data_IF_904586367244
#
_entry.id   IF_904586367244
#
_cell.length_a   1.000
_cell.length_b   1.000
_cell.length_c   1.000
_cell.angle_alpha   90.00
_cell.angle_beta   90.00
_cell.angle_gamma   90.00
#
_symmetry.space_group_name_H-M   'P 1'
#
loop_
_entity.id
_entity.type
_entity.pdbx_description
1 polymer ?
#
# COMPACT_ATOMS: atom_id res chain seq x y z
N UNK A 1 10.97 -30.93 45.45
CA UNK A 1 10.74 -31.14 46.67
C UNK A 1 9.06 -30.38 46.48
N UNK A 2 8.59 -31.47 46.64
CA UNK A 2 6.78 -31.17 46.83
C UNK A 2 5.84 -32.30 47.51
N UNK A 3 6.17 -31.75 48.85
CA UNK A 3 5.25 -32.92 49.44
C UNK A 3 4.60 -31.41 50.73
N UNK A 4 3.38 -31.88 50.94
CA UNK A 4 2.22 -31.59 51.76
C UNK A 4 1.21 -30.34 50.94
N UNK A 5 -0.30 -31.21 51.02
CA UNK A 5 -1.01 -31.10 51.14
C UNK A 5 -1.94 -31.94 50.49
N UNK A 6 -2.31 -33.23 51.14
CA UNK A 6 -3.32 -34.08 50.80
C UNK A 6 -3.07 -35.31 52.09
N UNK A 7 -4.03 -34.30 53.02
CA UNK A 7 -4.58 -35.13 54.11
C UNK A 7 -5.91 -34.17 54.95
N UNK A 8 -6.35 -34.94 53.98
CA UNK A 8 -8.20 -35.68 54.51
C UNK A 8 -8.85 -36.53 53.75
N UNK A 9 -9.36 -37.69 53.84
CA UNK A 9 -10.04 -38.87 53.98
C UNK A 9 -9.86 -39.74 53.80
N UNK A 10 -8.88 -40.53 55.39
CA UNK A 10 -8.82 -42.17 55.44
C UNK A 10 -9.80 -42.00 56.39
N UNK A 11 -10.89 -43.52 56.49
CA UNK A 11 -11.71 -43.85 56.62
C UNK A 11 -13.10 -44.80 56.51
N UNK A 12 -12.88 -44.90 55.35
CA UNK A 12 -13.40 -45.81 55.25
C UNK A 12 -13.31 -47.37 54.41
N UNK A 13 -13.52 -48.15 55.64
CA UNK A 13 -13.14 -49.76 55.68
C UNK A 13 -13.80 -50.47 54.24
N UNK A 14 -13.04 -50.82 53.63
CA UNK A 14 -13.86 -51.95 52.51
C UNK A 14 -13.11 -53.39 52.70
N UNK A 15 -14.01 -53.51 54.07
CA UNK A 15 -14.14 -54.98 54.93
C UNK A 15 -15.87 -55.13 55.08
N UNK A 16 -16.77 -56.04 54.75
CA UNK A 16 -18.14 -56.49 54.76
C UNK A 16 -18.06 -57.56 56.00
N UNK A 17 -16.92 -57.39 57.00
CA UNK A 17 -17.06 -57.98 58.50
C UNK A 17 -16.60 -57.25 59.45
N UNK A 18 -16.50 -56.13 59.59
CA UNK A 18 -16.33 -55.13 60.81
C UNK A 18 -17.85 -54.59 60.89
N UNK A 19 -18.17 -55.16 62.07
CA UNK A 19 -19.77 -54.76 62.93
C UNK A 19 -18.90 -54.03 64.53
N UNK A 20 -19.37 -53.11 64.46
CA UNK A 20 -19.02 -52.48 65.95
C UNK A 20 -19.66 -51.86 66.99
N UNK A 21 -19.89 -51.66 67.90
CA UNK A 21 -21.20 -52.87 69.04
C UNK A 21 -22.04 -51.61 69.76
N UNK A 22 -22.62 -52.28 69.73
CA UNK A 22 -23.94 -51.89 71.20
C UNK A 22 -23.12 -51.64 72.59
N UNK A 23 -23.03 -50.49 72.93
CA UNK A 23 -23.48 -50.50 74.55
C UNK A 23 -22.49 -49.53 75.61
N UNK A 24 -23.30 -48.47 76.17
CA UNK A 24 -23.42 -48.49 77.57
C UNK A 24 -21.64 -47.73 77.39
N UNK A 25 -21.71 -46.34 78.50
CA UNK A 25 -21.94 -46.06 79.64
C UNK A 25 -21.82 -44.73 80.17
N UNK A 26 -23.58 -44.17 80.63
CA UNK A 26 -23.78 -44.31 82.02
C UNK A 26 -23.18 -42.45 82.51
N UNK A 27 -24.26 -41.89 83.56
CA UNK A 27 -24.26 -40.86 84.31
C UNK A 27 -25.24 -39.83 83.91
N UNK A 28 -25.89 -39.21 84.94
CA UNK A 28 -27.13 -39.92 86.06
C UNK A 28 -27.74 -39.23 86.73
N UNK A 29 -29.09 -39.45 87.19
CA UNK A 29 -29.99 -39.46 87.99
C UNK A 29 -30.32 -37.89 88.07
N UNK A 30 -31.79 -37.14 88.62
CA UNK A 30 -32.60 -37.59 90.06
C UNK A 30 -34.08 -37.25 89.58
N UNK A 31 -35.10 -37.62 89.68
CA UNK A 31 -35.91 -38.71 90.94
C UNK A 31 -37.10 -39.11 90.72
N UNK A 32 -36.91 -40.26 90.83
CA UNK A 32 -38.25 -40.64 91.41
C UNK A 32 -39.23 -40.10 92.85
N UNK A 33 -39.87 -40.15 93.05
CA UNK A 33 -41.18 -40.82 93.43
C UNK A 33 -42.77 -40.59 93.72
N UNK A 34 -43.23 -41.78 94.13
CA UNK A 34 -44.42 -43.04 93.98
C UNK A 34 -45.60 -42.97 94.09
N UNK A 35 -45.88 -44.52 93.18
CA UNK A 35 -47.57 -44.53 92.92
C UNK A 35 -47.79 -45.47 94.51
N UNK A 36 -48.46 -45.37 94.94
CA UNK A 36 -49.31 -46.12 95.94
C UNK A 36 -51.41 -46.67 95.62
N UNK A 37 -51.26 -47.66 95.02
CA UNK A 37 -52.38 -48.72 95.09
C UNK A 37 -52.08 -49.07 96.45
N UNK A 38 -53.11 -49.87 96.89
CA UNK A 38 -53.08 -51.09 97.78
C UNK A 38 -54.34 -51.67 97.86
N UNK A 39 -53.95 -53.22 97.25
CA UNK A 39 -54.66 -54.61 97.05
C UNK A 39 -54.11 -55.16 98.26
N UNK A 40 -55.17 -55.70 99.12
CA UNK A 40 -54.64 -56.01 100.49
C UNK A 40 -56.40 -56.11 101.06
N UNK A 41 -56.50 -57.80 100.70
CA UNK A 41 -57.95 -59.04 101.42
C UNK A 41 -57.58 -59.23 103.12
N UNK A 42 -58.60 -58.28 103.79
CA UNK A 42 -59.10 -59.22 105.08
C UNK A 42 -60.35 -60.07 105.27
N UNK A 43 -60.21 -61.09 105.58
CA UNK A 43 -61.10 -61.87 106.20
C UNK A 43 -62.82 -61.31 106.75
N UNK A 44 -64.13 -62.12 106.87
CA UNK A 44 -64.99 -61.27 107.56
C UNK A 44 -65.15 -61.12 108.96
N UNK A 45 -65.52 -60.40 109.36
CA UNK A 45 -66.41 -59.89 110.93
C UNK A 45 -67.80 -59.87 111.00
N UNK A 46 -68.69 -60.74 111.47
CA UNK A 46 -70.00 -60.16 110.96
C UNK A 46 -69.85 -59.40 112.50
N UNK A 47 -70.50 -58.23 112.65
CA UNK A 47 -71.10 -57.46 114.06
C UNK A 47 -72.80 -56.73 113.51
N UNK A 48 -73.24 -56.62 114.16
CA UNK A 48 -74.64 -56.67 114.35
C UNK A 48 -75.29 -54.92 113.89
N UNK A 49 -76.59 -55.16 113.12
CA UNK A 49 -76.84 -53.99 112.30
C UNK A 49 -77.18 -53.17 113.96
N UNK A 50 -77.31 -51.39 113.93
CA UNK A 50 -77.82 -50.83 114.62
C UNK A 50 -77.93 -49.34 113.75
N UNK A 51 -79.43 -48.94 114.68
CA UNK A 51 -80.46 -47.87 113.31
C UNK A 51 -80.80 -47.84 112.06
N UNK A 52 -81.78 -48.09 112.02
CA UNK A 52 -82.46 -47.77 110.18
C UNK A 52 -83.33 -46.22 110.60
N UNK A 53 -82.29 -45.97 110.01
CA UNK A 53 -82.76 -44.05 109.62
C UNK A 53 -84.13 -44.98 108.31
N UNK A 54 -85.44 -44.78 108.70
CA UNK A 54 -86.31 -44.88 107.75
C UNK A 54 -86.06 -43.70 106.63
N UNK A 55 -85.98 -43.65 105.61
CA UNK A 55 -85.47 -42.40 104.11
C UNK A 55 -86.51 -43.30 103.50
N UNK A 56 -87.88 -42.19 102.82
CA UNK A 56 -88.73 -42.57 102.30
C UNK A 56 -88.38 -42.52 100.85
N UNK A 57 -88.07 -43.38 100.56
CA UNK A 57 -88.06 -44.35 98.63
C UNK A 57 -89.00 -43.55 98.35
N UNK A 58 -89.18 -42.44 96.96
CA UNK A 58 -89.74 -42.83 96.38
C UNK A 58 -90.05 -43.20 94.90
N UNK A 59 -90.65 -44.03 94.65
CA UNK A 59 -90.48 -44.30 93.36
C UNK A 59 -91.25 -43.78 92.00
N UNK A 60 -90.95 -43.36 90.89
CA UNK A 60 -91.79 -42.80 90.27
C UNK A 60 -91.39 -43.46 88.68
N UNK A 61 -91.89 -42.79 87.46
CA UNK A 61 -92.00 -43.27 86.18
C UNK A 61 -92.02 -44.76 86.08
N UNK A 62 -92.79 -45.69 86.86
CA UNK A 62 -92.63 -47.23 86.42
C UNK A 62 -93.21 -48.01 85.03
N UNK A 63 -92.52 -47.87 84.29
CA UNK A 63 -92.92 -48.43 82.75
C UNK A 63 -92.68 -49.65 82.48
N UNK A 64 -93.86 -50.76 82.34
CA UNK A 64 -93.58 -52.03 81.93
C UNK A 64 -93.82 -52.57 80.42
N UNK A 65 -92.69 -53.36 79.92
CA UNK A 65 -92.70 -53.64 78.54
C UNK A 65 -92.50 -55.12 78.87
N UNK A 66 -92.83 -55.98 77.72
CA UNK A 66 -92.65 -57.08 77.60
C UNK A 66 -91.05 -57.67 77.95
N UNK A 67 -90.17 -57.08 77.41
CA UNK A 67 -88.75 -57.18 77.75
C UNK A 67 -88.39 -56.82 79.10
N UNK A 68 -89.17 -55.99 80.16
CA UNK A 68 -88.64 -55.95 81.21
C UNK A 68 -89.50 -54.47 82.10
N UNK A 69 -89.13 -54.35 82.99
CA UNK A 69 -89.74 -52.91 83.89
C UNK A 69 -88.69 -52.62 84.21
N UNK A 70 -88.75 -50.88 83.90
CA UNK A 70 -87.95 -49.71 84.55
C UNK A 70 -89.01 -49.12 85.38
N UNK A 71 -88.04 -48.75 86.43
CA UNK A 71 -88.66 -47.48 86.75
C UNK A 71 -87.63 -46.53 87.48
N UNK A 72 -87.42 -44.76 87.88
CA UNK A 72 -86.86 -44.48 88.55
C UNK A 72 -87.17 -44.64 89.91
N UNK A 73 -85.61 -45.09 90.66
CA UNK A 73 -85.43 -44.89 92.17
C UNK A 73 -85.12 -43.76 92.74
N UNK A 74 -85.69 -42.87 93.32
CA UNK A 74 -85.11 -41.38 93.83
C UNK A 74 -85.06 -41.69 95.41
N UNK A 75 -83.81 -41.82 96.07
CA UNK A 75 -83.68 -42.03 97.40
C UNK A 75 -83.59 -40.46 98.17
N UNK A 76 -82.97 -39.86 97.09
CA UNK A 76 -83.31 -38.24 97.73
C UNK A 76 -83.25 -37.61 96.67
N UNK A 77 -83.97 -36.50 96.93
CA UNK A 77 -84.57 -35.05 96.08
C UNK A 77 -83.19 -34.39 95.74
N UNK A 78 -82.79 -34.21 94.77
CA UNK A 78 -81.39 -33.18 94.29
C UNK A 78 -81.51 -32.49 94.61
N UNK A 79 -80.12 -31.92 95.13
CA UNK A 79 -80.15 -30.66 96.30
C UNK A 79 -79.66 -29.57 95.30
N UNK A 80 -79.71 -29.64 94.04
CA UNK A 80 -79.76 -28.56 92.96
C UNK A 80 -81.20 -28.32 92.02
N UNK A 81 -81.68 -27.17 91.80
CA UNK A 81 -82.66 -27.65 91.05
C UNK A 81 -82.41 -26.41 89.78
N UNK A 82 -81.11 -26.59 89.21
CA UNK A 82 -80.36 -25.62 87.59
C UNK A 82 -80.02 -27.25 87.11
N UNK A 83 -80.25 -27.66 85.91
CA UNK A 83 -79.97 -28.05 84.77
C UNK A 83 -78.62 -27.97 84.32
N UNK A 84 -77.27 -28.31 84.40
CA UNK A 84 -76.17 -27.86 83.68
C UNK A 84 -76.33 -27.65 82.20
N UNK A 85 -75.80 -26.23 81.75
CA UNK A 85 -76.28 -25.29 80.14
C UNK A 85 -75.81 -26.59 79.17
N UNK A 86 -76.33 -26.72 78.56
CA UNK A 86 -75.85 -27.83 77.32
C UNK A 86 -74.54 -26.97 76.83
N UNK A 87 -74.36 -28.00 76.08
CA UNK A 87 -72.97 -27.52 75.42
C UNK A 87 -73.35 -26.59 74.17
N UNK A 88 -72.85 -24.98 74.08
CA UNK A 88 -73.27 -24.73 72.73
C UNK A 88 -72.97 -25.13 71.51
N UNK A 89 -74.39 -25.42 70.90
CA UNK A 89 -75.05 -25.88 69.46
C UNK A 89 -74.21 -25.60 68.26
N UNK A 90 -73.39 -25.80 67.56
CA UNK A 90 -72.55 -24.55 66.86
C UNK A 90 -73.41 -24.47 65.60
N UNK A 91 -73.08 -23.45 65.20
CA UNK A 91 -74.41 -22.69 64.25
C UNK A 91 -73.97 -23.03 62.84
N UNK A 92 -74.96 -23.23 61.52
CA UNK A 92 -74.50 -23.57 60.01
C UNK A 92 -73.38 -22.69 59.35
N UNK A 93 -72.81 -22.35 59.81
CA UNK A 93 -71.81 -20.92 59.03
C UNK A 93 -70.36 -21.63 58.86
N UNK A 94 -70.22 -22.46 59.38
CA UNK A 94 -68.69 -23.75 59.06
C UNK A 94 -68.43 -24.15 58.08
N UNK A 95 -69.53 -24.09 56.37
CA UNK A 95 -69.54 -24.51 55.35
C UNK A 95 -68.17 -23.48 54.64
N UNK A 96 -68.12 -22.46 54.54
CA UNK A 96 -67.07 -21.69 53.71
C UNK A 96 -65.69 -21.89 54.79
N UNK A 97 -65.73 -22.01 56.06
CA UNK A 97 -64.26 -22.20 56.90
C UNK A 97 -63.78 -23.46 56.85
N UNK A 98 -65.16 -24.64 56.53
CA UNK A 98 -64.36 -25.84 55.77
C UNK A 98 -63.64 -25.54 54.40
N UNK A 99 -64.75 -25.06 53.67
CA UNK A 99 -63.96 -24.70 52.15
C UNK A 99 -62.71 -24.13 52.27
N UNK A 100 -62.42 -23.31 52.52
CA UNK A 100 -61.27 -22.10 52.77
C UNK A 100 -59.57 -22.88 53.55
N UNK A 101 -60.32 -24.10 54.41
CA UNK A 101 -59.34 -24.99 55.20
C UNK A 101 -58.84 -26.02 54.19
N UNK A 102 -59.68 -26.65 53.42
CA UNK A 102 -59.58 -27.56 51.88
C UNK A 102 -58.59 -26.59 50.82
N UNK A 103 -59.47 -25.22 50.61
CA UNK A 103 -58.53 -24.41 49.36
C UNK A 103 -57.25 -24.09 50.16
N UNK A 104 -56.69 -23.95 51.42
CA UNK A 104 -55.40 -23.65 51.78
C UNK A 104 -54.42 -25.47 52.14
N UNK A 105 -55.52 -25.88 52.13
CA UNK A 105 -54.75 -27.53 51.73
C UNK A 105 -53.96 -27.72 50.73
N UNK A 106 -54.74 -27.47 49.52
CA UNK A 106 -54.55 -27.43 47.62
C UNK A 106 -53.55 -26.56 47.66
N UNK A 107 -53.41 -25.29 47.84
CA UNK A 107 -52.75 -24.61 47.68
C UNK A 107 -51.06 -24.78 48.67
N UNK A 108 -51.34 -25.31 49.62
CA UNK A 108 -50.21 -25.87 50.28
C UNK A 108 -49.46 -27.40 49.11
N UNK A 109 -50.07 -27.69 48.98
CA UNK A 109 -50.12 -29.29 47.79
C UNK A 109 -49.01 -28.34 46.44
N UNK A 110 -49.90 -27.70 45.97
CA UNK A 110 -49.85 -27.00 44.67
C UNK A 110 -48.53 -26.30 44.80
N UNK A 111 -47.94 -25.74 46.17
CA UNK A 111 -46.67 -24.99 46.31
C UNK A 111 -45.36 -25.40 46.25
N UNK A 112 -45.72 -26.94 47.17
CA UNK A 112 -44.74 -28.00 47.47
C UNK A 112 -44.70 -28.72 45.65
N UNK A 113 -45.94 -29.33 45.18
CA UNK A 113 -45.47 -29.29 43.54
C UNK A 113 -44.47 -28.53 43.19
N UNK A 114 -44.97 -27.21 43.11
CA UNK A 114 -44.00 -26.13 41.76
C UNK A 114 -42.85 -25.88 42.39
N UNK A 115 -42.70 -25.81 43.80
CA UNK A 115 -41.06 -25.99 44.58
C UNK A 115 -40.19 -27.14 43.96
N UNK A 116 -41.17 -27.91 43.81
CA UNK A 116 -40.18 -29.65 43.37
C UNK A 116 -40.15 -29.51 41.79
N UNK A 117 -41.36 -29.15 41.44
CA UNK A 117 -40.91 -28.71 39.60
C UNK A 117 -39.96 -27.81 39.32
N UNK A 118 -39.82 -26.72 39.80
CA UNK A 118 -38.52 -25.86 39.57
C UNK A 118 -37.19 -25.86 40.48
N UNK A 119 -37.47 -27.04 41.19
CA UNK A 119 -35.81 -27.74 41.94
C UNK A 119 -35.49 -28.94 40.88
N UNK A 120 -36.41 -29.71 39.97
CA UNK A 120 -36.18 -30.45 39.11
C UNK A 120 -35.85 -29.05 37.48
N UNK A 121 -36.52 -28.72 36.94
CA UNK A 121 -35.97 -27.48 36.30
C UNK A 121 -35.12 -26.59 36.04
N UNK A 122 -34.73 -26.39 37.37
CA UNK A 122 -32.83 -26.10 38.14
C UNK A 122 -31.91 -26.95 37.71
N UNK A 123 -31.95 -28.31 37.89
CA UNK A 123 -31.29 -29.22 37.65
C UNK A 123 -30.83 -29.77 35.98
N UNK A 124 -31.68 -29.72 35.51
CA UNK A 124 -31.96 -30.01 33.96
C UNK A 124 -30.96 -28.46 33.19
N UNK A 125 -31.47 -27.51 33.82
CA UNK A 125 -30.75 -26.28 33.27
C UNK A 125 -29.50 -26.17 33.53
N UNK A 126 -29.09 -26.74 34.89
CA UNK A 126 -27.42 -27.16 34.77
C UNK A 126 -26.92 -27.75 34.20
N UNK A 127 -27.32 -29.59 33.67
CA UNK A 127 -26.92 -30.03 33.12
C UNK A 127 -26.75 -29.52 32.08
N UNK A 128 -27.78 -28.55 30.94
CA UNK A 128 -27.38 -28.00 29.96
C UNK A 128 -26.56 -27.05 29.68
N UNK A 129 -26.65 -26.34 30.66
CA UNK A 129 -25.04 -25.73 30.76
C UNK A 129 -23.68 -26.22 30.82
N UNK A 130 -23.79 -27.30 31.71
CA UNK A 130 -22.41 -28.01 32.00
C UNK A 130 -22.28 -28.39 30.22
N UNK A 131 -23.16 -29.08 29.67
CA UNK A 131 -23.16 -29.74 28.21
C UNK A 131 -22.35 -28.71 27.32
N UNK A 132 -23.58 -27.34 27.21
CA UNK A 132 -22.82 -26.20 26.51
C UNK A 132 -21.63 -25.58 26.62
N UNK A 133 -21.48 -25.50 27.97
CA UNK A 133 -19.86 -25.39 28.25
C UNK A 133 -18.78 -26.85 27.15
N UNK A 134 -18.95 -27.52 27.63
CA UNK A 134 -18.39 -28.55 26.97
C UNK A 134 -18.52 -28.43 25.81
N UNK A 135 -19.07 -28.37 25.15
CA UNK A 135 -19.24 -27.75 23.41
C UNK A 135 -18.60 -26.99 22.86
N UNK A 136 -18.80 -25.49 23.99
CA UNK A 136 -18.03 -24.13 23.68
C UNK A 136 -16.38 -24.95 23.75
N UNK A 137 -15.97 -25.50 25.09
CA UNK A 137 -14.34 -25.72 25.27
C UNK A 137 -14.07 -26.69 23.52
N UNK A 138 -14.74 -27.60 23.15
CA UNK A 138 -14.24 -28.44 22.24
C UNK A 138 -13.73 -28.05 20.70
N UNK A 139 -15.34 -26.48 20.71
CA UNK A 139 -15.29 -26.21 19.16
C UNK A 139 -14.08 -25.13 19.54
N UNK A 140 -13.76 -24.35 20.51
CA UNK A 140 -12.81 -23.19 20.66
C UNK A 140 -11.24 -24.20 20.25
N UNK A 141 -11.12 -25.33 21.23
CA UNK A 141 -9.93 -26.03 21.34
C UNK A 141 -9.44 -26.26 19.66
N UNK A 142 -10.65 -26.91 18.93
CA UNK A 142 -10.70 -27.03 17.13
C UNK A 142 -10.77 -25.85 16.67
N UNK A 143 -10.92 -24.80 16.83
CA UNK A 143 -10.62 -23.84 16.34
C UNK A 143 -9.91 -22.75 15.89
N UNK A 144 -8.76 -22.94 17.31
CA UNK A 144 -7.88 -22.44 17.91
C UNK A 144 -6.36 -23.31 17.28
N UNK A 145 -6.78 -24.50 17.16
CA UNK A 145 -5.76 -25.35 16.86
C UNK A 145 -5.44 -25.85 15.25
N UNK A 146 -7.41 -25.04 14.37
CA UNK A 146 -6.72 -24.82 13.02
C UNK A 146 -5.97 -23.60 12.77
N UNK A 147 -6.65 -22.50 13.55
CA UNK A 147 -5.84 -21.00 13.18
C UNK A 147 -4.18 -21.49 13.49
N UNK A 148 -3.62 -22.24 14.48
CA UNK A 148 -2.67 -22.62 14.51
C UNK A 148 -1.73 -23.09 13.62
N UNK A 149 -2.70 -23.89 13.16
CA UNK A 149 -1.87 -24.61 11.66
C UNK A 149 -1.80 -24.05 10.61
N UNK A 150 -2.87 -23.03 9.93
CA UNK A 150 -3.32 -22.17 9.03
C UNK A 150 -1.79 -21.00 9.51
N UNK A 151 -1.87 -20.54 10.10
CA UNK A 151 -0.53 -19.79 10.43
C UNK A 151 0.73 -20.20 10.49
N UNK A 152 1.04 -21.50 10.39
CA UNK A 152 2.30 -21.80 10.33
C UNK A 152 2.48 -22.38 9.09
N UNK A 153 1.44 -22.92 8.58
CA UNK A 153 1.39 -22.92 7.30
C UNK A 153 1.56 -21.60 6.31
N UNK A 154 0.88 -20.46 6.47
CA UNK A 154 0.97 -19.37 6.20
C UNK A 154 2.57 -18.27 6.21
N UNK A 155 2.99 -18.82 7.36
CA UNK A 155 4.60 -18.21 7.50
C UNK A 155 5.28 -18.92 6.77
N UNK A 156 5.50 -20.30 6.80
CA UNK A 156 5.83 -21.13 5.40
C UNK A 156 6.07 -20.68 4.31
N UNK A 157 4.87 -20.25 3.79
CA UNK A 157 4.88 -19.84 2.67
C UNK A 157 5.44 -18.90 2.43
N UNK A 158 5.34 -17.36 3.16
CA UNK A 158 5.54 -16.21 3.20
C UNK A 158 7.02 -15.98 3.44
N UNK A 159 7.59 -17.04 4.24
CA UNK A 159 9.11 -17.17 4.42
C UNK A 159 9.67 -17.64 2.85
N UNK A 160 8.89 -18.87 2.04
CA UNK A 160 9.60 -19.14 0.99
C UNK A 160 8.79 -18.07 -0.17
N UNK A 161 8.53 -17.23 -0.45
CA UNK A 161 8.02 -16.36 -0.95
C UNK A 161 9.01 -15.22 -1.24
N UNK A 162 9.10 -14.77 0.19
CA UNK A 162 10.12 -13.48 0.81
C UNK A 162 11.49 -14.11 0.47
N UNK A 163 12.08 -15.34 -0.15
CA UNK A 163 13.35 -16.22 -0.59
C UNK A 163 13.32 -15.93 -1.64
N UNK A 164 12.17 -16.87 -2.13
CA UNK A 164 12.33 -16.13 -4.11
C UNK A 164 12.33 -14.96 -4.31
N UNK A 165 11.93 -13.91 -3.88
CA UNK A 165 11.40 -12.84 -4.13
C UNK A 165 12.88 -11.90 -3.96
N UNK A 166 13.60 -12.64 -3.06
CA UNK A 166 14.89 -12.04 -2.52
C UNK A 166 15.96 -12.23 -3.48
N UNK A 167 16.01 -13.99 -3.92
CA UNK A 167 16.79 -14.24 -4.91
C UNK A 167 16.68 -13.39 -6.66
N UNK A 168 15.41 -13.52 -6.53
CA UNK A 168 14.88 -12.88 -7.66
C UNK A 168 15.23 -11.14 -7.71
N UNK A 169 14.84 -10.53 -7.28
CA UNK A 169 15.70 -8.82 -6.93
C UNK A 169 17.25 -9.17 -7.09
N UNK A 170 17.99 -9.63 -6.38
CA UNK A 170 19.75 -9.65 -6.52
C UNK A 170 19.48 -10.12 -7.97
N UNK A 171 19.12 -11.39 -8.79
CA UNK A 171 19.57 -11.51 -10.29
C UNK A 171 19.27 -10.04 -11.13
N UNK A 172 17.86 -9.67 -10.80
CA UNK A 172 17.36 -8.52 -11.35
C UNK A 172 18.16 -7.50 -11.16
N UNK A 173 19.22 -6.64 -10.12
CA UNK A 173 20.25 -6.05 -9.48
C UNK A 173 21.56 -6.14 -10.46
N UNK A 174 21.56 -7.93 -10.58
CA UNK A 174 23.37 -8.54 -10.92
C UNK A 174 22.98 -7.67 -12.20
N UNK A 175 21.92 -7.70 -13.45
CA UNK A 175 21.60 -7.97 -14.76
C UNK A 175 21.33 -6.43 -15.20
N UNK A 176 20.41 -5.33 -14.09
CA UNK A 176 21.21 -4.15 -14.48
C UNK A 176 22.23 -3.64 -14.28
N UNK A 177 23.22 -4.08 -13.13
CA UNK A 177 24.49 -3.81 -13.71
C UNK A 177 25.21 -4.60 -14.33
N UNK A 178 25.02 -5.22 -15.23
CA UNK A 178 25.76 -5.85 -16.22
C UNK A 178 25.65 -5.09 -17.62
N UNK A 179 24.02 -4.79 -17.43
CA UNK A 179 23.60 -3.82 -18.69
C UNK A 179 24.16 -2.31 -18.47
N UNK A 180 24.42 -1.85 -17.46
CA UNK A 180 24.89 -0.90 -17.11
C UNK A 180 26.49 -0.69 -17.50
N UNK A 181 27.15 -1.60 -17.31
CA UNK A 181 28.33 -2.26 -17.57
C UNK A 181 28.85 -2.19 -19.48
N UNK A 182 27.88 -3.02 -20.07
CA UNK A 182 27.95 -2.89 -21.24
C UNK A 182 27.37 -1.74 -22.16
N UNK A 183 26.60 -0.55 -22.05
CA UNK A 183 26.68 0.83 -22.12
C UNK A 183 27.53 1.43 -21.82
N UNK A 184 28.12 1.35 -20.97
CA UNK A 184 29.40 2.37 -20.48
C UNK A 184 30.46 1.68 -21.37
N UNK A 185 30.75 0.85 -21.50
CA UNK A 185 31.80 0.44 -22.54
C UNK A 185 31.57 0.79 -23.80
N UNK A 186 30.39 0.56 -24.82
CA UNK A 186 29.79 1.10 -25.72
C UNK A 186 30.31 2.38 -26.16
N UNK A 187 29.40 3.20 -25.01
CA UNK A 187 29.93 4.71 -25.01
C UNK A 187 31.13 5.31 -25.41
N UNK A 188 32.34 4.58 -24.28
CA UNK A 188 33.18 4.54 -24.15
C UNK A 188 34.28 4.59 -25.36
N UNK A 189 33.97 3.15 -26.11
CA UNK A 189 34.47 2.84 -27.54
C UNK A 189 33.72 3.58 -28.53
N UNK A 190 32.46 4.39 -28.80
CA UNK A 190 32.09 5.44 -29.53
C UNK A 190 32.78 6.91 -29.01
N UNK A 191 33.31 6.77 -28.11
CA UNK A 191 33.96 8.47 -27.67
C UNK A 191 34.91 8.26 -27.95
N UNK A 192 36.04 7.22 -28.16
CA UNK A 192 37.35 6.80 -28.44
C UNK A 192 37.46 7.15 -30.60
N UNK A 193 36.56 6.59 -30.84
CA UNK A 193 36.19 6.23 -32.35
C UNK A 193 35.69 8.05 -32.40
N UNK A 194 35.14 8.67 -32.32
CA UNK A 194 34.91 9.34 -32.54
C UNK A 194 36.52 10.57 -32.66
N UNK A 195 36.68 10.86 -31.37
CA UNK A 195 37.95 11.67 -31.12
C UNK A 195 38.90 11.29 -32.23
N UNK A 196 39.31 9.82 -32.54
CA UNK A 196 40.12 9.53 -33.23
C UNK A 196 39.41 9.91 -34.57
N UNK A 197 38.67 9.73 -35.66
CA UNK A 197 37.77 10.55 -36.49
C UNK A 197 38.37 11.57 -36.72
N UNK A 198 37.66 12.52 -35.19
CA UNK A 198 38.34 13.98 -35.64
C UNK A 198 39.38 14.35 -35.43
N UNK A 199 40.55 13.60 -35.02
CA UNK A 199 41.98 13.95 -35.37
C UNK A 199 42.21 13.80 -36.49
N UNK A 200 42.23 12.69 -37.33
CA UNK A 200 42.11 12.16 -38.79
C UNK A 200 41.36 13.52 -40.28
N UNK A 201 40.32 14.03 -39.57
CA UNK A 201 39.87 14.64 -40.11
C UNK A 201 40.85 15.90 -40.33
N UNK A 202 41.03 16.43 -38.79
CA UNK A 202 42.33 17.78 -38.49
C UNK A 202 43.36 17.41 -39.23
N UNK A 203 44.01 16.23 -39.46
CA UNK A 203 45.59 16.08 -40.13
C UNK A 203 45.44 15.96 -41.69
N UNK A 204 43.72 15.90 -41.46
CA UNK A 204 43.77 15.77 -43.28
C UNK A 204 43.72 17.19 -43.48
N UNK A 205 42.65 18.19 -42.50
CA UNK A 205 42.88 19.63 -42.86
C UNK A 205 43.81 20.47 -43.21
N UNK A 206 44.75 19.68 -42.21
CA UNK A 206 46.17 20.73 -42.20
C UNK A 206 46.87 20.14 -42.74
N UNK A 207 46.95 18.95 -43.74
CA UNK A 207 47.81 18.83 -44.76
C UNK A 207 47.28 19.36 -46.13
N UNK A 208 46.00 19.43 -46.30
CA UNK A 208 45.50 20.23 -47.61
C UNK A 208 45.94 21.90 -47.78
N UNK A 209 45.87 22.39 -46.46
CA UNK A 209 45.71 23.60 -46.13
C UNK A 209 47.57 23.77 -46.17
N UNK A 210 48.12 23.10 -45.88
CA UNK A 210 50.17 23.21 -45.92
C UNK A 210 50.08 22.71 -47.62
N UNK A 211 49.60 22.29 -47.84
CA UNK A 211 49.91 21.71 -49.39
C UNK A 211 49.23 23.01 -50.16
N UNK A 212 47.85 23.55 -50.13
CA UNK A 212 47.44 24.87 -50.72
C UNK A 212 48.37 25.89 -50.71
N UNK A 213 49.08 26.02 -49.39
CA UNK A 213 49.76 27.35 -49.38
C UNK A 213 51.37 27.19 -50.07
N UNK A 214 51.27 25.81 -50.44
CA UNK A 214 52.59 26.01 -51.27
C UNK A 214 52.21 26.22 -52.49
N UNK A 215 51.02 25.76 -53.12
CA UNK A 215 50.29 26.00 -54.38
C UNK A 215 50.19 27.39 -54.66
N UNK A 216 49.74 27.77 -53.91
CA UNK A 216 49.61 29.36 -54.07
C UNK A 216 51.21 30.04 -54.30
N UNK A 217 52.19 29.66 -53.07
CA UNK A 217 53.01 30.15 -53.51
C UNK A 217 54.07 30.49 -55.11
N UNK A 218 53.68 28.57 -55.45
CA UNK A 218 54.34 28.90 -56.76
C UNK A 218 53.14 29.54 -57.50
N UNK A 219 52.14 29.06 -57.15
CA UNK A 219 51.30 30.43 -58.44
C UNK A 219 51.73 31.72 -58.83
N UNK A 220 52.11 32.50 -56.96
CA UNK A 220 52.39 33.78 -57.29
C UNK A 220 53.67 34.05 -57.27
N UNK A 221 54.64 33.08 -58.02
CA UNK A 221 56.04 33.16 -58.77
C UNK A 221 55.75 33.03 -59.58
N UNK A 222 55.13 32.11 -60.27
CA UNK A 222 54.59 31.84 -61.74
C UNK A 222 54.28 33.28 -62.64
N UNK A 223 53.37 34.18 -61.56
CA UNK A 223 52.87 35.34 -62.09
C UNK A 223 53.88 35.67 -61.91
N UNK A 224 54.89 35.88 -61.13
CA UNK A 224 56.00 37.46 -60.86
C UNK A 224 56.57 37.14 -62.14
N UNK A 225 57.19 35.65 -62.58
CA UNK A 225 58.17 35.40 -64.11
C UNK A 225 57.21 35.78 -64.99
N UNK A 226 55.68 35.84 -64.91
CA UNK A 226 55.14 36.53 -66.17
C UNK A 226 55.30 38.21 -66.31
N UNK A 227 55.11 38.56 -65.11
CA UNK A 227 54.73 39.68 -65.29
C UNK A 227 56.82 40.43 -65.30
N UNK A 228 57.92 39.89 -65.33
CA UNK A 228 59.30 40.12 -65.66
C UNK A 228 59.35 40.25 -66.66
N UNK A 229 58.57 38.79 -67.27
CA UNK A 229 58.71 38.33 -68.74
C UNK A 229 58.02 39.64 -69.70
N UNK A 230 56.81 40.20 -69.68
CA UNK A 230 56.28 41.03 -69.61
C UNK A 230 57.02 42.23 -70.04
N UNK A 231 57.50 42.49 -69.24
CA UNK A 231 58.06 44.00 -68.37
C UNK A 231 59.44 43.97 -69.92
N UNK A 232 60.07 42.86 -69.77
CA UNK A 232 61.33 42.68 -70.49
C UNK A 232 60.80 43.10 -72.09
N UNK A 233 60.12 42.29 -72.23
CA UNK A 233 59.27 42.16 -73.60
C UNK A 233 58.87 44.20 -74.13
N UNK A 234 58.16 44.43 -73.05
CA UNK A 234 57.84 45.77 -73.70
C UNK A 234 59.05 46.50 -73.67
N UNK A 235 60.32 46.87 -72.63
CA UNK A 235 61.30 47.60 -72.83
C UNK A 235 61.95 47.08 -74.19
N UNK A 236 62.07 45.53 -74.56
CA UNK A 236 62.79 45.44 -76.03
C UNK A 236 61.67 46.00 -77.11
N UNK A 237 60.40 46.12 -76.97
CA UNK A 237 59.50 47.11 -78.24
C UNK A 237 59.80 48.11 -78.33
N UNK A 238 60.08 48.79 -76.82
CA UNK A 238 60.34 50.30 -76.99
C UNK A 238 61.27 50.65 -77.27
N UNK A 239 62.33 50.07 -76.87
CA UNK A 239 64.15 49.94 -77.93
C UNK A 239 63.67 49.69 -79.43
N UNK A 240 63.36 48.64 -80.09
CA UNK A 240 62.73 48.67 -81.02
C UNK A 240 62.44 50.01 -82.04
N UNK A 241 61.20 50.11 -80.98
CA UNK A 241 60.10 51.56 -81.73
C UNK A 241 61.40 52.80 -81.65
N UNK A 242 62.15 52.93 -80.28
CA UNK A 242 63.18 54.17 -80.38
C UNK A 242 64.28 53.72 -82.00
N UNK A 243 64.64 53.04 -81.91
CA UNK A 243 65.75 52.43 -83.04
C UNK A 243 64.88 52.59 -84.37
N UNK A 244 63.38 51.91 -84.77
CA UNK A 244 63.06 52.73 -86.06
C UNK A 244 62.64 53.64 -85.80
N UNK A 245 62.02 54.54 -85.14
CA UNK A 245 62.37 56.18 -85.27
C UNK A 245 63.60 57.04 -85.56
N UNK A 246 64.59 56.73 -84.60
CA UNK A 246 65.84 57.03 -85.19
C UNK A 246 65.92 56.80 -86.79
N UNK A 247 66.08 55.63 -87.34
CA UNK A 247 65.93 55.27 -89.01
C UNK A 247 65.76 55.90 -90.11
N UNK A 248 64.26 56.12 -89.13
CA UNK A 248 63.09 57.05 -90.50
C UNK A 248 63.70 58.80 -90.04
N UNK A 249 63.58 58.79 -89.33
CA UNK A 249 64.40 60.51 -88.82
C UNK A 249 65.86 60.46 -89.35
N UNK A 250 66.48 59.99 -89.63
CA UNK A 250 67.78 59.83 -90.16
C UNK A 250 67.36 59.72 -92.12
N UNK A 251 66.78 58.84 -92.39
CA UNK A 251 66.24 58.71 -93.48
C UNK A 251 65.13 60.19 -94.30
N UNK A 252 64.17 60.17 -93.58
CA UNK A 252 63.43 61.71 -93.93
C UNK A 252 65.14 62.94 -93.87
N UNK A 253 65.82 62.89 -93.04
CA UNK A 253 66.65 63.68 -93.02
C UNK A 253 67.84 63.61 -94.76
N UNK A 254 68.06 62.65 -94.81
CA UNK A 254 68.26 62.21 -96.35
C UNK A 254 67.61 62.52 -97.46
N UNK A 255 66.42 62.31 -97.39
CA UNK A 255 65.33 62.93 -98.54
C UNK A 255 64.96 64.09 -98.64
N UNK A 256 65.30 64.96 -97.42
CA UNK A 256 64.72 66.40 -97.55
C UNK A 256 66.30 67.40 -97.79
N UNK A 257 67.69 66.66 -97.84
CA UNK A 257 68.78 66.97 -98.48
C UNK A 257 68.89 66.59 -100.09
N UNK A 258 68.06 65.58 -100.55
CA UNK A 258 67.99 65.34 -101.86
C UNK A 258 66.94 66.17 -102.46
N UNK A 259 65.80 66.25 -101.78
CA UNK A 259 64.73 67.13 -102.08
C UNK A 259 65.39 68.64 -102.21
N UNK A 260 66.17 69.08 -101.48
CA UNK A 260 66.67 70.90 -101.64
C UNK A 260 67.92 70.60 -102.14
N UNK A 261 68.72 69.53 -102.76
CA UNK A 261 69.26 69.57 -103.52
C UNK A 261 68.66 69.73 -105.19
N UNK A 262 67.77 68.86 -105.57
CA UNK A 262 66.80 68.61 -106.37
C UNK A 262 66.02 70.06 -106.58
N UNK A 263 66.06 70.57 -105.68
CA UNK A 263 64.84 72.32 -106.08
C UNK A 263 66.49 73.28 -106.46
N UNK A 264 68.02 73.19 -105.63
CA UNK A 264 68.36 73.79 -105.87
C UNK A 264 68.47 73.66 -107.36
N UNK A 265 69.08 72.35 -107.94
CA UNK A 265 69.12 72.17 -109.56
C UNK A 265 67.73 72.81 -110.31
N UNK A 266 66.84 72.96 -110.10
CA UNK A 266 65.12 73.52 -110.21
C UNK A 266 65.52 74.59 -110.98
N UNK A 267 65.87 75.23 -109.80
CA UNK A 267 66.22 77.16 -109.89
C UNK A 267 67.36 77.57 -110.81
N UNK A 268 68.39 76.71 -110.32
CA UNK A 268 69.40 76.71 -111.46
C UNK A 268 69.05 76.65 -113.16
N UNK A 269 68.05 75.69 -113.44
CA UNK A 269 67.53 75.43 -114.12
C UNK A 269 66.79 76.72 -114.94
N UNK A 270 65.67 76.80 -113.93
CA UNK A 270 64.58 78.35 -114.12
C UNK A 270 65.73 79.11 -114.48
N UNK A 271 66.47 79.97 -113.73
CA UNK A 271 67.01 80.42 -113.80
C UNK A 271 68.05 80.84 -115.69
N UNK A 272 68.60 79.30 -115.50
CA UNK A 272 69.24 79.40 -116.79
C UNK A 272 68.04 79.32 -118.21
N UNK A 273 66.61 79.43 -117.95
CA UNK A 273 65.82 79.36 -119.04
C UNK A 273 65.46 80.60 -119.03
N UNK A 274 65.10 81.79 -118.06
CA UNK A 274 64.51 82.63 -117.90
C UNK A 274 65.68 83.32 -118.41
N UNK A 275 67.50 83.07 -118.57
CA UNK A 275 68.25 83.98 -119.20
C UNK A 275 68.33 83.28 -120.56
N UNK A 276 67.98 82.17 -121.03
CA UNK A 276 67.55 82.11 -122.37
C UNK A 276 66.12 83.07 -123.17
N UNK A 277 65.55 83.07 -122.37
CA UNK A 277 64.08 83.76 -122.92
C UNK A 277 64.47 85.57 -122.85
N UNK A 278 65.38 85.65 -122.04
CA UNK A 278 65.50 87.54 -121.86
C UNK A 278 66.65 87.48 -123.00
N UNK A 279 67.76 86.31 -123.28
CA UNK A 279 68.69 86.70 -124.55
C UNK A 279 67.66 86.66 -125.97
N UNK A 280 66.65 85.62 -126.08
CA UNK A 280 65.32 85.57 -127.09
C UNK A 280 64.60 86.85 -127.34
N UNK A 281 64.12 87.47 -125.79
CA UNK A 281 63.29 88.65 -125.88
C UNK A 281 64.32 89.88 -126.61
N UNK A 282 65.86 90.30 -126.16
CA UNK A 282 66.67 90.65 -126.32
C UNK A 282 67.33 90.60 -128.17
N UNK A 283 67.25 89.63 -128.41
CA UNK A 283 67.47 89.61 -129.61
C UNK A 283 66.12 89.71 -131.03
N UNK A 284 64.60 89.65 -130.27
CA UNK A 284 63.66 89.74 -131.23
C UNK A 284 63.41 91.30 -130.91
N UNK A 285 64.35 92.10 -129.94
CA UNK A 285 63.85 93.54 -129.59
C UNK A 285 65.16 94.35 -130.46
N UNK A 286 66.01 93.71 -130.88
CA UNK A 286 67.57 93.78 -131.11
C UNK A 286 67.66 94.13 -133.32
N UNK A 287 66.29 93.79 -133.73
CA UNK A 287 66.49 93.93 -135.13
C UNK A 287 65.55 94.52 -136.03
N UNK A 288 65.25 95.74 -136.09
CA UNK A 288 65.43 96.84 -137.32
C UNK A 288 65.34 97.83 -137.00
N UNK A 289 65.37 99.38 -138.19
CA UNK A 289 66.13 98.97 -139.44
C UNK A 289 66.88 100.41 -139.38
N UNK A 290 67.35 100.45 -140.91
CA UNK A 290 68.09 101.43 -141.77
C UNK A 290 69.55 101.43 -142.15
N UNK A 291 70.36 102.22 -143.31
CA UNK A 291 70.05 102.18 -144.60
C UNK A 291 71.61 101.97 -145.48
N UNK A 292 71.01 101.99 -146.65
CA UNK A 292 71.86 102.06 -147.85
C UNK A 292 73.31 101.94 -148.09
N UNK A 293 74.27 101.09 -149.21
CA UNK A 293 74.77 101.78 -150.07
C UNK A 293 75.03 100.63 -151.53
N UNK A 294 75.34 100.82 -152.96
CA UNK A 294 75.19 100.75 -154.04
C UNK A 294 76.44 100.67 -154.79
N UNK A 295 76.67 99.19 -155.57
CA UNK A 295 77.71 99.30 -156.50
C UNK A 295 77.31 97.63 -156.87
N UNK A 296 77.20 97.32 -158.20
CA UNK A 296 77.80 97.69 -159.45
C UNK A 296 79.19 96.83 -159.68
N UNK A 297 78.97 95.42 -160.19
CA UNK A 297 79.75 95.18 -161.73
C UNK A 297 80.03 93.75 -161.80
N UNK A 298 79.75 93.09 -162.88
CA UNK A 298 79.88 91.93 -163.28
C UNK A 298 79.18 90.33 -163.52
#
# INVERSE_FOLDING_TARGET
MLIGLVRDSVLQCFCHSCKAPLGIVAGGRRGNAPFKKPSGKGKPRTKQPKKVKFITTEIRCQEKSKGGLCYEVILAEPTVQKRAPSPPQTSPTQQVAIEDKLRAAEERRLSLEAHKLAALAAKLSKIEEAARKKDELSAAFIAATRESLDAKMNNTEEKREAHIAELKNKLKEHLESVEKTRLSLEQQTQEVRCAVEEKLKTAAAQRDENIKRMLDRLKEHEEQVARVRQGLTERVQQLESQIQGKLDQAHERRQNIEREQKEKLRIHERRAEMVRQNKAALSEQSVLPAEKETASSG
#
